data_IF_869426499460
#
_entry.id   IF_869426499460
#
_cell.length_a   1.000
_cell.length_b   1.000
_cell.length_c   1.000
_cell.angle_alpha   90.00
_cell.angle_beta   90.00
_cell.angle_gamma   90.00
#
_symmetry.space_group_name_H-M   'P 1'
#
loop_
_entity.id
_entity.type
_entity.pdbx_description
1 polymer ?
#
# COMPACT_ATOMS: atom_id res chain seq x y z
N UNK A 1 3.62 -10.57 -21.78
CA UNK A 1 4.39 -10.61 -20.26
C UNK A 1 5.40 -9.09 -20.26
N UNK A 2 5.51 -8.42 -19.42
CA UNK A 2 6.01 -7.33 -19.86
C UNK A 2 7.57 -7.74 -19.52
N UNK A 3 8.71 -7.33 -20.40
CA UNK A 3 9.66 -7.80 -20.30
C UNK A 3 10.64 -7.39 -19.08
N UNK A 4 10.09 -6.96 -18.19
CA UNK A 4 10.59 -6.09 -16.95
C UNK A 4 10.32 -7.61 -15.61
N UNK A 5 9.57 -8.07 -15.98
CA UNK A 5 9.10 -9.58 -15.63
C UNK A 5 9.66 -10.79 -15.85
N UNK A 6 10.23 -10.52 -16.91
CA UNK A 6 11.22 -12.23 -17.46
C UNK A 6 12.75 -12.17 -16.62
N UNK A 7 13.53 -10.67 -16.57
CA UNK A 7 14.51 -10.73 -15.91
C UNK A 7 14.62 -11.09 -14.59
N UNK A 8 15.79 -11.76 -14.41
CA UNK A 8 16.12 -12.27 -12.38
C UNK A 8 15.86 -11.58 -11.87
N UNK A 9 16.89 -10.12 -12.24
CA UNK A 9 16.40 -8.80 -11.33
C UNK A 9 14.79 -8.89 -11.16
N UNK A 10 13.83 -8.61 -12.33
CA UNK A 10 13.04 -8.49 -12.32
C UNK A 10 12.18 -8.96 -11.61
N UNK A 11 12.05 -10.38 -11.44
CA UNK A 11 11.55 -11.57 -10.48
C UNK A 11 11.95 -11.37 -9.30
N UNK A 12 13.10 -11.26 -8.98
CA UNK A 12 13.70 -10.52 -7.67
C UNK A 12 12.89 -9.17 -6.76
N UNK A 13 13.04 -8.30 -7.72
CA UNK A 13 12.16 -7.07 -7.17
C UNK A 13 10.91 -7.19 -7.55
N UNK A 14 10.37 -8.04 -8.07
CA UNK A 14 8.62 -8.64 -7.54
C UNK A 14 8.45 -9.46 -6.83
N UNK A 15 9.39 -10.08 -5.90
CA UNK A 15 9.06 -11.12 -4.91
C UNK A 15 9.16 -10.05 -3.73
N UNK A 16 9.80 -8.78 -3.90
CA UNK A 16 10.02 -8.29 -2.58
C UNK A 16 8.21 -7.58 -2.46
N UNK A 17 7.60 -7.52 -3.42
CA UNK A 17 6.10 -7.08 -2.77
C UNK A 17 5.66 -7.48 -2.35
N UNK A 18 5.53 -8.97 -2.07
CA UNK A 18 4.59 -9.62 -1.13
C UNK A 18 5.10 -9.32 0.43
N UNK A 19 6.06 -8.97 0.80
CA UNK A 19 6.78 -8.60 1.99
C UNK A 19 6.63 -6.95 2.51
N UNK A 20 6.38 -6.10 1.22
CA UNK A 20 6.57 -4.78 1.53
C UNK A 20 5.20 -3.91 0.72
N UNK A 21 4.76 -3.82 -0.25
CA UNK A 21 3.55 -3.24 -0.77
C UNK A 21 2.39 -3.87 -0.64
N UNK A 22 2.48 -5.26 -0.59
CA UNK A 22 0.89 -6.11 -0.81
C UNK A 22 0.45 -6.20 0.66
N UNK A 23 1.33 -5.97 2.12
CA UNK A 23 0.48 -6.12 2.89
C UNK A 23 -0.02 -5.36 3.49
N UNK A 24 0.52 -3.76 3.19
CA UNK A 24 -0.17 -2.53 3.25
C UNK A 24 -0.90 -2.32 2.26
N UNK A 25 -1.79 -2.84 1.32
CA UNK A 25 -2.70 -2.83 0.61
C UNK A 25 -3.49 -3.34 1.20
N UNK A 26 -3.41 -4.62 1.68
CA UNK A 26 -3.93 -6.00 2.34
C UNK A 26 -4.64 -4.98 3.64
N UNK A 27 -4.33 -4.13 4.66
CA UNK A 27 -4.42 -3.81 5.80
C UNK A 27 -4.92 -2.54 5.60
N UNK A 28 -4.43 -1.62 4.10
CA UNK A 28 -5.96 -0.54 3.87
C UNK A 28 -7.16 -0.77 3.58
N UNK A 29 -7.57 -2.05 2.76
CA UNK A 29 -8.59 -2.17 2.53
C UNK A 29 -9.45 -3.72 3.51
N UNK A 30 -8.53 -3.96 4.38
CA UNK A 30 -9.28 -5.06 5.20
C UNK A 30 -9.34 -4.70 6.53
N UNK A 31 -8.44 -3.41 7.05
CA UNK A 31 -8.64 -3.44 8.25
C UNK A 31 -8.81 -1.93 8.41
N UNK A 32 -8.17 -0.82 7.70
CA UNK A 32 -8.74 0.55 7.63
C UNK A 32 -9.96 0.15 6.91
N UNK A 33 -10.75 -0.41 5.90
CA UNK A 33 -12.06 -0.27 5.66
C UNK A 33 -12.08 0.57 4.02
N UNK A 34 -10.89 0.91 3.36
CA UNK A 34 -11.04 2.02 1.69
C UNK A 34 -11.00 0.65 0.92
N UNK A 35 -12.03 0.17 0.83
CA UNK A 35 -12.55 -0.69 -0.31
C UNK A 35 -12.88 0.20 -1.56
N UNK A 36 -13.18 1.52 -1.65
CA UNK A 36 -13.79 1.98 -2.80
C UNK A 36 -13.20 3.74 -2.33
N UNK A 37 -12.93 4.16 -3.31
CA UNK A 37 -12.81 5.91 -3.65
C UNK A 37 -14.38 6.57 -4.26
N UNK A 38 -14.88 7.94 -2.79
CA UNK A 38 -16.38 7.96 -2.89
C UNK A 38 -16.46 9.37 -4.00
N UNK A 39 -15.23 9.88 -4.08
CA UNK A 39 -14.79 11.13 -5.16
C UNK A 39 -14.39 10.38 -6.38
N UNK A 40 -14.71 11.23 -7.72
CA UNK A 40 -14.29 10.96 -8.99
C UNK A 40 -13.47 12.08 -9.31
N UNK A 41 -12.47 11.63 -10.25
CA UNK A 41 -11.34 12.18 -10.82
C UNK A 41 -10.15 12.33 -10.36
N UNK A 42 -8.46 12.20 -10.91
CA UNK A 42 -7.64 11.43 -10.27
C UNK A 42 -7.26 12.73 -9.07
N UNK A 43 -7.38 13.83 -9.13
CA UNK A 43 -6.90 15.30 -7.95
C UNK A 43 -7.82 14.58 -6.68
N UNK A 44 -8.91 14.28 -6.94
CA UNK A 44 -9.97 14.10 -5.79
C UNK A 44 -9.91 12.57 -4.81
N UNK A 45 -9.26 11.80 -5.77
CA UNK A 45 -8.97 10.50 -5.27
C UNK A 45 -7.36 9.94 -4.91
N UNK A 46 -6.98 11.05 -5.04
CA UNK A 46 -5.35 11.32 -4.55
C UNK A 46 -5.29 11.75 -3.45
N UNK A 47 -6.85 12.84 -3.29
CA UNK A 47 -6.76 13.02 -1.87
C UNK A 47 -7.08 12.23 -0.82
N UNK A 48 -7.87 11.47 -1.29
CA UNK A 48 -8.78 10.30 -0.62
C UNK A 48 -7.35 9.33 -0.43
N UNK A 49 -6.60 9.37 -0.97
CA UNK A 49 -5.39 8.15 -1.06
C UNK A 49 -4.51 8.82 -0.15
N UNK A 50 -4.65 10.15 -0.30
CA UNK A 50 -3.09 10.72 0.91
C UNK A 50 -3.90 10.52 1.86
N UNK A 51 -5.19 10.29 2.29
CA UNK A 51 -5.57 10.53 3.93
C UNK A 51 -5.42 8.98 4.45
N UNK A 52 -5.59 7.86 3.49
CA UNK A 52 -5.87 6.34 3.65
C UNK A 52 -3.99 5.90 3.96
N UNK A 53 -2.92 6.59 3.18
CA UNK A 53 -1.65 6.32 3.67
C UNK A 53 -1.40 6.88 4.63
N UNK A 54 -1.61 8.02 5.35
CA UNK A 54 -1.44 8.70 6.44
C UNK A 54 -1.86 7.84 7.57
N UNK A 55 -3.27 7.82 7.39
CA UNK A 55 -3.86 6.52 8.87
C UNK A 55 -2.78 5.38 9.16
N UNK A 56 -2.79 4.65 7.64
CA UNK A 56 -1.87 3.53 8.16
C UNK A 56 -0.14 3.67 8.52
N UNK A 57 0.13 5.30 8.03
CA UNK A 57 1.90 5.26 8.66
C UNK A 57 1.83 5.75 10.27
N UNK A 58 0.40 6.16 10.46
CA UNK A 58 0.12 6.66 12.21
C UNK A 58 -0.06 4.88 13.02
N UNK A 59 -0.94 4.01 12.00
CA UNK A 59 -1.32 2.76 12.61
C UNK A 59 -0.01 1.86 12.91
N UNK A 60 1.35 2.34 12.00
CA UNK A 60 2.02 1.88 11.68
C UNK A 60 3.43 2.52 12.86
N UNK A 61 3.18 3.53 12.63
CA UNK A 61 4.33 4.04 14.23
C UNK A 61 3.44 3.93 15.47
N UNK A 62 2.45 3.90 15.69
CA UNK A 62 1.87 3.32 17.20
C UNK A 62 2.40 2.43 17.75
N UNK A 63 2.21 1.00 16.53
CA UNK A 63 2.42 -0.15 16.82
C UNK A 63 4.14 -0.62 16.96
N UNK A 64 5.22 0.29 15.81
CA UNK A 64 6.60 0.47 16.62
C UNK A 64 6.73 0.74 17.54
N UNK A 65 6.24 2.13 18.32
CA UNK A 65 6.33 2.96 19.58
C UNK A 65 6.16 1.64 20.91
N UNK A 66 4.54 1.16 20.65
CA UNK A 66 4.81 -0.18 21.52
C UNK A 66 5.94 -1.02 21.44
N UNK A 67 6.55 -1.65 20.54
CA UNK A 67 7.35 -2.64 20.45
C UNK A 67 9.06 -1.86 21.12
N UNK A 68 9.05 -0.78 21.24
CA UNK A 68 10.75 -0.17 21.96
C UNK A 68 10.38 -0.08 23.07
#
# INVERSE_FOLDING_TARGET
>A
MKPRLTTQSGRALYALRKQTVEPVFGIIKQVIGLRQFSMRGLEKVAGEWTLATLAWNVKRMSVLEMAA
#
